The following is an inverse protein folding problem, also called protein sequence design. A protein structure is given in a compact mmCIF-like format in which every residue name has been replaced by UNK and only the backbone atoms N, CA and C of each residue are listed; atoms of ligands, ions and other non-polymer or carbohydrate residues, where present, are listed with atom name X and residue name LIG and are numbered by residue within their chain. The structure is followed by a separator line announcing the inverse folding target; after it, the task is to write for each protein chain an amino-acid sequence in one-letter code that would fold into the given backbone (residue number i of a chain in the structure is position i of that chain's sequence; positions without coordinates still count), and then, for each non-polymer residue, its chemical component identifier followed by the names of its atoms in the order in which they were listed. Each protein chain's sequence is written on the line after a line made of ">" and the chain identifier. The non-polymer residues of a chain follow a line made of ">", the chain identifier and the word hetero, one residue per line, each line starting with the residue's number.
data_IF_424519317065
#
_entry.id   IF_424519317065
#
_cell.length_a   1.000
_cell.length_b   1.000
_cell.length_c   1.000
_cell.angle_alpha   90.00
_cell.angle_beta   90.00
_cell.angle_gamma   90.00
#
_symmetry.space_group_name_H-M   'P 1'
#
loop_
_entity.id
_entity.type
_entity.pdbx_description
1 polymer ?
#
# COMPACT_ATOMS: atom_id res chain seq x y z
N UNK A 1 -16.07 -13.19 -1.55
CA UNK A 1 -17.45 -13.54 -1.85
C UNK A 1 -19.17 -14.00 -1.76
N UNK A 2 -19.42 -13.09 -1.49
CA UNK A 2 -20.23 -12.95 -0.12
C UNK A 2 -21.70 -14.23 -0.89
N UNK A 3 -21.59 -14.38 -2.18
CA UNK A 3 -22.45 -15.58 -2.62
C UNK A 3 -22.52 -16.90 -2.36
N UNK A 4 -21.33 -17.42 -2.12
CA UNK A 4 -21.55 -18.66 -1.95
C UNK A 4 -22.73 -19.24 -1.10
N UNK A 5 -23.99 -19.95 -0.99
CA UNK A 5 -24.98 -20.09 -0.41
C UNK A 5 -24.39 -20.56 0.55
N UNK A 6 -25.01 -20.83 1.49
CA UNK A 6 -25.07 -21.25 2.79
C UNK A 6 -26.20 -22.72 2.75
N UNK A 7 -26.19 -23.10 1.79
CA UNK A 7 -26.57 -24.69 1.24
C UNK A 7 -25.47 -25.33 1.54
N UNK A 8 -24.49 -25.30 0.83
CA UNK A 8 -23.20 -26.19 0.60
C UNK A 8 -22.37 -26.22 1.44
N UNK A 9 -22.51 -25.62 2.45
CA UNK A 9 -21.03 -24.74 3.69
C UNK A 9 -21.42 -26.46 4.27
N UNK A 10 -20.28 -26.80 4.66
CA UNK A 10 -19.58 -27.98 5.88
C UNK A 10 -18.56 -27.53 6.88
N UNK A 11 -19.39 -27.22 8.23
CA UNK A 11 -18.72 -25.97 8.94
C UNK A 11 -17.35 -26.80 9.43
N UNK A 12 -17.89 -28.40 9.89
CA UNK A 12 -16.10 -29.39 10.00
C UNK A 12 -14.79 -29.44 9.13
N UNK A 13 -15.35 -29.22 8.06
CA UNK A 13 -14.37 -29.06 6.59
C UNK A 13 -14.43 -28.23 6.56
N UNK A 14 -14.58 -27.13 6.77
CA UNK A 14 -14.20 -25.46 6.88
C UNK A 14 -12.97 -25.09 7.98
N UNK A 15 -13.70 -25.22 9.39
CA UNK A 15 -13.15 -25.41 10.67
C UNK A 15 -10.87 -25.86 10.66
N UNK A 16 -11.61 -27.61 10.17
CA UNK A 16 -10.52 -28.71 9.44
C UNK A 16 -9.44 -27.89 8.26
N UNK A 17 -10.52 -26.89 7.62
CA UNK A 17 -9.35 -26.57 6.50
C UNK A 17 -8.30 -25.09 6.75
N UNK A 18 -9.13 -24.68 7.97
CA UNK A 18 -8.93 -23.34 9.03
C UNK A 18 -7.66 -23.59 9.12
N UNK A 19 -7.88 -24.71 10.21
CA UNK A 19 -6.42 -25.23 11.11
C UNK A 19 -5.28 -25.89 10.16
N UNK A 20 -5.43 -26.62 9.40
CA UNK A 20 -4.78 -27.30 8.38
C UNK A 20 -4.04 -26.36 7.37
N UNK A 21 -4.47 -25.20 6.98
CA UNK A 21 -4.49 -24.05 6.16
C UNK A 21 -3.58 -22.74 6.60
N UNK A 22 -4.22 -22.63 7.67
CA UNK A 22 -4.20 -21.36 8.05
C UNK A 22 -2.93 -21.12 9.51
N UNK A 23 -3.70 -22.90 10.22
CA UNK A 23 -2.95 -23.40 11.39
C UNK A 23 -3.30 -22.46 12.92
N UNK A 24 -4.83 -21.68 12.53
CA UNK A 24 -5.36 -20.97 13.94
C UNK A 24 -6.39 -22.29 14.21
N UNK A 25 -6.47 -22.17 15.50
CA UNK A 25 -7.72 -23.22 15.72
C UNK A 25 -8.78 -22.26 15.99
N UNK A 26 -9.64 -23.46 14.76
CA UNK A 26 -11.32 -23.13 14.29
C UNK A 26 -12.29 -23.78 15.49
N UNK A 27 -11.90 -24.94 16.36
CA UNK A 27 -13.42 -24.95 16.92
C UNK A 27 -14.30 -24.52 17.38
N UNK A 28 -14.06 -23.22 18.29
CA UNK A 28 -14.54 -22.33 19.27
C UNK A 28 -14.95 -21.44 18.13
N UNK A 29 -15.23 -21.67 16.68
CA UNK A 29 -15.64 -20.27 15.62
C UNK A 29 -16.94 -20.22 15.71
N UNK A 30 -17.92 -18.79 15.83
CA UNK A 30 -19.00 -18.98 16.10
C UNK A 30 -19.77 -19.31 14.75
N UNK A 31 -20.55 -19.95 14.19
CA UNK A 31 -21.34 -20.61 13.16
C UNK A 31 -22.39 -19.24 12.97
N UNK A 32 -21.93 -18.20 11.77
CA UNK A 32 -22.40 -17.35 11.67
C UNK A 32 -23.13 -17.14 10.27
N UNK A 33 -24.70 -16.77 9.70
CA UNK A 33 -24.77 -16.08 8.77
C UNK A 33 -24.80 -14.33 9.00
N UNK A 34 -24.03 -14.13 7.71
CA UNK A 34 -24.48 -12.48 7.25
C UNK A 34 -25.87 -12.19 6.63
N UNK A 35 -25.92 -13.12 5.58
CA UNK A 35 -27.14 -13.03 4.89
C UNK A 35 -28.50 -12.72 5.81
N UNK A 36 -28.60 -13.39 6.89
CA UNK A 36 -29.53 -13.84 7.50
C UNK A 36 -29.52 -13.47 9.16
N UNK A 37 -28.58 -13.23 9.55
CA UNK A 37 -28.28 -12.56 11.05
C UNK A 37 -28.43 -13.40 11.94
N UNK A 38 -28.09 -14.93 11.70
CA UNK A 38 -28.19 -15.77 12.55
C UNK A 38 -26.70 -15.82 13.20
N UNK A 39 -26.86 -15.51 14.49
CA UNK A 39 -25.46 -16.15 15.33
C UNK A 39 -24.20 -14.71 15.56
N UNK A 40 -24.98 -13.80 14.55
CA UNK A 40 -24.42 -12.22 14.69
C UNK A 40 -23.78 -11.92 15.84
N UNK A 41 -24.94 -11.96 16.74
CA UNK A 41 -24.91 -11.47 18.02
C UNK A 41 -23.80 -11.80 19.17
N UNK A 42 -23.16 -13.67 18.56
CA UNK A 42 -22.89 -14.18 19.67
C UNK A 42 -21.02 -14.21 18.98
N UNK A 43 -20.60 -13.15 17.79
CA UNK A 43 -19.46 -12.50 17.27
C UNK A 43 -19.58 -11.43 18.22
N UNK A 44 -20.35 -10.57 18.23
CA UNK A 44 -20.51 -9.45 19.07
C UNK A 44 -19.73 -9.65 20.71
N UNK A 45 -20.26 -10.14 21.09
CA UNK A 45 -20.67 -11.18 22.71
C UNK A 45 -18.53 -11.08 22.55
N UNK A 46 -18.59 -12.66 21.74
CA UNK A 46 -17.18 -12.97 21.66
C UNK A 46 -16.00 -12.37 21.66
N UNK A 47 -16.23 -10.87 20.69
CA UNK A 47 -15.27 -9.81 20.91
C UNK A 47 -14.83 -9.01 22.04
N UNK A 48 -16.18 -8.86 22.90
CA UNK A 48 -16.22 -8.21 24.13
C UNK A 48 -15.84 -9.06 25.66
N UNK A 49 -16.22 -10.47 25.17
CA UNK A 49 -15.14 -11.30 25.78
C UNK A 49 -13.88 -11.34 25.75
N UNK A 50 -13.41 -11.96 24.19
CA UNK A 50 -11.90 -11.99 24.42
C UNK A 50 -10.98 -11.03 24.14
N UNK A 51 -11.45 -10.08 23.41
CA UNK A 51 -10.42 -8.97 23.10
C UNK A 51 -10.47 -8.08 24.54
N UNK A 52 -9.62 -8.19 25.09
CA UNK A 52 -9.43 -7.13 25.93
C UNK A 52 -8.92 -5.07 25.74
N UNK A 53 -9.72 -4.91 26.82
CA UNK A 53 -9.63 -3.27 27.07
C UNK A 53 -8.20 -2.62 26.37
N UNK A 54 -8.40 -1.26 25.56
CA UNK A 54 -7.69 -0.25 25.36
C UNK A 54 -6.70 -0.14 26.60
N UNK A 55 -5.22 -0.05 27.55
CA UNK A 55 -4.93 0.57 28.04
C UNK A 55 -4.37 2.12 28.05
N UNK A 56 -4.42 2.81 28.88
CA UNK A 56 -3.66 3.90 28.69
C UNK A 56 -4.33 4.75 30.34
N UNK A 57 -3.33 5.87 30.17
CA UNK A 57 -3.41 6.74 31.55
C UNK A 57 -4.29 7.82 30.80
N UNK A 58 -5.35 8.16 31.24
CA UNK A 58 -5.87 9.44 30.81
C UNK A 58 -5.03 10.89 31.33
N UNK A 59 -3.96 10.65 32.24
CA UNK A 59 -3.60 11.90 33.12
C UNK A 59 -2.20 12.02 32.60
N UNK A 60 -1.92 10.95 32.03
CA UNK A 60 -0.50 11.21 31.38
C UNK A 60 -0.14 12.50 30.47
N UNK A 61 0.66 12.72 29.77
CA UNK A 61 1.36 13.39 28.34
C UNK A 61 0.20 12.72 27.14
N UNK A 62 -0.15 13.65 26.26
CA UNK A 62 -0.98 13.48 25.20
C UNK A 62 0.20 12.80 24.32
N UNK A 63 -0.30 11.56 24.20
CA UNK A 63 0.38 10.63 22.92
C UNK A 63 -1.45 10.34 21.60
N UNK A 64 -1.10 10.75 20.73
CA UNK A 64 -2.53 10.47 19.79
C UNK A 64 -1.35 9.89 18.46
N UNK A 65 -1.81 9.01 18.19
CA UNK A 65 -0.86 7.93 16.78
C UNK A 65 -2.04 8.92 15.35
N UNK A 66 -1.64 9.42 14.49
CA UNK A 66 -1.98 9.93 13.43
C UNK A 66 -2.72 8.03 12.75
N UNK A 67 -3.59 7.81 11.99
CA UNK A 67 -4.13 6.57 11.39
C UNK A 67 -4.35 6.99 10.21
N UNK A 68 -5.21 8.03 10.06
CA UNK A 68 -5.66 8.41 9.13
C UNK A 68 -5.88 10.18 9.17
N UNK A 69 -6.10 10.87 7.91
CA UNK A 69 -6.44 12.05 7.27
C UNK A 69 -6.95 12.47 6.34
N UNK A 70 -8.25 13.17 6.60
CA UNK A 70 -9.12 13.78 5.25
C UNK A 70 -9.09 15.32 5.33
N UNK A 71 -9.27 15.93 3.75
CA UNK A 71 -9.62 17.33 3.70
C UNK A 71 -11.34 17.24 3.63
N UNK A 72 -11.41 18.17 4.19
CA UNK A 72 -12.79 18.74 3.96
C UNK A 72 -12.90 19.87 3.58
N UNK A 73 -13.66 20.91 3.02
CA UNK A 73 -13.46 22.03 2.31
C UNK A 73 -14.06 23.30 3.39
N UNK A 74 -15.10 22.52 3.97
CA UNK A 74 -15.61 23.79 5.47
C UNK A 74 -14.80 23.32 6.23
N UNK A 75 -14.00 22.44 7.16
CA UNK A 75 -13.25 22.05 8.37
C UNK A 75 -12.27 22.49 8.18
N UNK A 76 -11.54 21.79 7.17
CA UNK A 76 -9.73 21.56 7.01
C UNK A 76 -9.76 20.32 6.74
N UNK A 77 -8.39 20.27 7.38
CA UNK A 77 -7.86 18.61 7.45
C UNK A 77 -8.81 18.53 8.81
N UNK A 78 -9.68 17.13 8.38
CA UNK A 78 -9.54 16.50 9.57
C UNK A 78 -8.72 15.24 10.01
N UNK A 79 -8.15 14.89 11.22
CA UNK A 79 -6.98 14.11 11.57
C UNK A 79 -7.86 13.21 12.22
N UNK A 80 -7.67 11.70 11.72
CA UNK A 80 -8.14 10.71 12.63
C UNK A 80 -7.53 10.11 13.31
N UNK A 81 -7.31 10.00 14.93
CA UNK A 81 -6.43 9.29 15.37
C UNK A 81 -6.50 8.53 16.39
N UNK A 82 -6.35 7.80 17.31
CA UNK A 82 -6.47 6.98 18.66
C UNK A 82 -5.74 7.39 19.52
N UNK A 83 -6.19 7.93 20.54
CA UNK A 83 -5.47 8.28 21.72
C UNK A 83 -4.85 7.18 22.49
N UNK A 84 -3.52 7.17 22.96
CA UNK A 84 -2.59 6.26 23.51
C UNK A 84 -2.85 6.68 24.75
N UNK A 85 -2.05 7.50 24.98
CA UNK A 85 -2.08 8.01 26.56
C UNK A 85 -2.80 9.71 26.71
N UNK A 86 -3.08 10.33 27.96
CA UNK A 86 -3.59 11.38 27.73
C UNK A 86 -4.61 11.42 27.22
N UNK A 87 -5.46 13.24 27.39
CA UNK A 87 -6.48 13.54 26.62
C UNK A 87 -6.66 14.78 26.09
N UNK A 88 -7.14 15.07 24.86
CA UNK A 88 -7.51 16.23 23.77
C UNK A 88 -8.63 16.72 24.13
N UNK A 89 -9.07 18.51 24.23
CA UNK A 89 -10.19 18.64 24.32
C UNK A 89 -9.99 20.37 23.13
N UNK A 90 -11.35 20.48 22.54
CA UNK A 90 -11.18 21.69 22.41
C UNK A 90 -10.62 22.86 22.89
N UNK A 91 -9.74 23.72 22.13
CA UNK A 91 -9.21 24.59 22.67
C UNK A 91 -7.72 23.75 22.80
N UNK A 92 -7.28 22.66 23.22
CA UNK A 92 -5.42 22.35 23.28
C UNK A 92 -4.82 22.79 22.32
N UNK A 93 -3.82 23.35 22.92
CA UNK A 93 -2.03 23.60 21.77
C UNK A 93 -1.72 22.33 21.90
N UNK A 94 -2.17 21.44 20.20
CA UNK A 94 -0.86 20.61 20.11
C UNK A 94 0.01 20.69 19.14
N UNK A 95 0.77 19.82 19.38
CA UNK A 95 2.44 19.76 18.36
C UNK A 95 2.22 18.25 17.61
N UNK A 96 2.70 18.23 16.30
CA UNK A 96 2.57 17.49 15.66
C UNK A 96 4.45 16.78 15.57
N UNK A 97 4.44 15.46 16.01
CA UNK A 97 5.78 15.63 16.75
C UNK A 97 7.20 15.41 15.28
N UNK A 98 6.72 15.28 14.27
CA UNK A 98 7.53 14.72 13.00
C UNK A 98 7.36 16.50 12.37
N UNK A 99 6.51 17.08 11.88
CA UNK A 99 6.59 17.88 11.24
C UNK A 99 7.14 19.16 12.10
N UNK A 100 6.59 19.30 13.41
CA UNK A 100 7.00 20.49 14.38
C UNK A 100 5.50 21.39 13.96
N UNK A 101 4.54 21.25 12.98
CA UNK A 101 3.56 21.63 12.82
C UNK A 101 2.54 22.25 14.94
N UNK A 102 2.08 23.07 14.72
CA UNK A 102 1.81 23.68 16.06
C UNK A 102 0.42 23.99 15.54
N UNK A 103 -0.82 23.86 16.70
CA UNK A 103 -1.88 24.33 16.15
C UNK A 103 -3.51 24.25 17.17
N UNK A 104 -4.24 24.65 17.73
CA UNK A 104 -4.87 24.53 18.55
C UNK A 104 -6.28 23.73 17.95
N UNK A 105 -6.66 22.98 18.65
CA UNK A 105 -7.93 21.93 18.50
C UNK A 105 -9.01 22.91 18.29
N UNK A 106 -10.01 22.55 17.39
CA UNK A 106 -11.10 23.87 16.95
C UNK A 106 -12.52 22.68 17.30
N UNK A 107 -12.15 21.39 17.18
CA UNK A 107 -13.27 20.22 17.26
C UNK A 107 -12.42 18.90 17.75
N UNK A 108 -13.21 18.10 18.54
CA UNK A 108 -12.88 16.70 18.85
C UNK A 108 -14.38 15.98 18.86
N UNK A 109 -14.53 14.66 18.49
CA UNK A 109 -15.25 14.20 18.39
C UNK A 109 -15.05 12.21 18.16
N UNK A 110 -15.92 11.78 17.77
CA UNK A 110 -15.71 10.26 17.70
C UNK A 110 -16.83 9.78 16.67
N UNK A 111 -16.55 8.71 15.52
CA UNK A 111 -17.20 7.89 14.43
C UNK A 111 -18.72 7.17 14.94
N UNK A 112 -19.29 7.98 14.35
CA UNK A 112 -21.03 7.25 14.40
C UNK A 112 -21.25 6.60 13.08
N UNK A 113 -22.20 5.61 12.89
CA UNK A 113 -22.48 4.99 11.81
C UNK A 113 -22.94 6.26 10.54
N UNK A 114 -22.09 6.79 10.12
CA UNK A 114 -21.85 7.16 8.55
C UNK A 114 -21.78 8.73 8.80
N UNK A 115 -21.27 9.48 10.30
CA UNK A 115 -21.26 10.41 10.97
C UNK A 115 -19.98 10.93 11.75
N UNK A 116 -19.87 11.68 11.84
CA UNK A 116 -18.96 12.55 13.00
C UNK A 116 -19.83 13.24 14.22
N UNK A 117 -19.19 12.29 15.46
CA UNK A 117 -20.37 12.82 16.50
C UNK A 117 -19.14 13.81 17.03
N UNK A 118 -19.31 15.33 17.64
CA UNK A 118 -18.44 15.91 18.70
C UNK A 118 -18.67 15.61 19.59
N UNK A 119 -17.46 15.73 20.54
CA UNK A 119 -17.58 15.31 22.07
C UNK A 119 -16.64 16.34 22.56
N UNK A 120 -16.94 16.67 24.34
CA UNK A 120 -16.14 17.13 24.83
C UNK A 120 -14.86 16.95 24.96
N UNK A 121 -14.74 16.07 25.12
CA UNK A 121 -12.75 14.49 25.59
C UNK A 121 -12.36 14.01 24.36
N UNK A 122 -11.89 13.75 24.05
CA UNK A 122 -11.91 12.18 23.65
C UNK A 122 -10.06 11.86 25.26
N UNK A 123 -9.80 10.66 25.48
CA UNK A 123 -9.19 9.82 26.36
C UNK A 123 -8.60 8.77 25.94
N UNK A 124 -7.74 8.33 26.60
CA UNK A 124 -6.59 7.50 26.89
C UNK A 124 -7.59 5.90 26.27
N UNK A 125 -7.19 5.40 25.00
CA UNK A 125 -8.15 4.33 24.62
C UNK A 125 -9.16 4.60 23.49
N UNK A 126 -9.91 5.37 23.47
CA UNK A 126 -10.35 6.18 21.94
C UNK A 126 -9.93 6.44 20.91
N UNK A 127 -10.90 6.54 20.15
CA UNK A 127 -10.86 5.93 18.55
C UNK A 127 -11.35 7.52 18.33
N UNK A 128 -10.97 8.91 17.54
CA UNK A 128 -11.75 9.48 17.30
C UNK A 128 -10.85 10.36 16.33
N UNK A 129 -11.41 11.64 15.84
CA UNK A 129 -11.18 12.54 15.29
C UNK A 129 -10.65 13.89 15.47
N UNK A 130 -9.62 14.95 15.30
CA UNK A 130 -9.48 16.11 15.64
C UNK A 130 -9.56 16.86 14.42
N UNK A 131 -10.25 18.24 14.51
CA UNK A 131 -9.90 19.38 13.69
C UNK A 131 -8.99 20.18 14.37
N UNK A 132 -8.23 20.82 13.49
CA UNK A 132 -7.12 21.87 14.19
C UNK A 132 -6.99 22.86 13.62
N UNK A 133 -6.67 24.06 13.57
CA UNK A 133 -6.19 25.41 13.08
C UNK A 133 -4.84 24.95 12.20
N UNK A 134 -4.45 23.96 11.25
CA UNK A 134 -3.78 23.72 10.39
C UNK A 134 -3.66 24.71 9.23
N UNK A 135 -2.76 25.10 8.89
CA UNK A 135 -2.13 26.05 7.94
C UNK A 135 -1.92 25.46 6.42
N UNK A 136 -1.31 24.33 6.60
CA UNK A 136 -0.92 23.32 5.41
C UNK A 136 -1.72 22.23 5.85
N UNK A 137 -2.01 21.06 4.16
CA UNK A 137 -2.40 20.24 4.50
C UNK A 137 -1.26 19.05 4.70
N UNK A 138 0.29 19.79 4.28
CA UNK A 138 1.47 18.63 4.41
C UNK A 138 2.08 18.92 6.23
N UNK A 139 1.28 19.51 7.11
CA UNK A 139 1.73 19.34 8.43
C UNK A 139 1.21 18.33 9.39
N UNK A 140 0.21 17.23 8.49
CA UNK A 140 0.24 16.01 8.72
C UNK A 140 0.19 15.34 8.34
N UNK A 141 0.53 13.85 8.87
CA UNK A 141 1.56 13.19 8.36
C UNK A 141 0.44 11.39 8.76
N UNK A 142 0.22 10.43 8.77
CA UNK A 142 -0.44 9.42 9.47
C UNK A 142 0.87 8.80 9.37
N UNK A 143 0.89 7.86 10.55
CA UNK A 143 1.94 7.97 11.64
C UNK A 143 2.91 8.71 12.47
N UNK A 144 2.18 9.90 12.07
CA UNK A 144 2.69 10.70 13.36
C UNK A 144 1.77 11.33 14.40
N UNK A 145 2.61 11.60 15.51
CA UNK A 145 2.07 11.28 17.21
C UNK A 145 1.61 12.92 17.06
N UNK A 146 0.32 13.19 17.63
CA UNK A 146 0.11 14.64 18.38
C UNK A 146 0.38 14.34 20.22
N UNK A 147 0.89 15.52 20.24
CA UNK A 147 1.29 15.69 21.63
C UNK A 147 0.59 16.82 22.02
N UNK A 148 0.61 17.34 23.05
CA UNK A 148 0.13 18.67 24.16
C UNK A 148 1.70 19.59 23.71
N UNK A 149 1.04 20.80 22.85
CA UNK A 149 2.33 21.55 22.81
C UNK A 149 3.15 22.12 24.20
N UNK A 150 1.88 22.60 25.36
CA UNK A 150 2.92 23.07 26.30
C UNK A 150 2.62 21.83 26.68
N UNK A 151 3.00 20.59 27.08
CA UNK A 151 3.07 19.67 28.05
C UNK A 151 3.40 18.47 26.87
N UNK A 152 4.42 18.75 26.08
CA UNK A 152 5.09 17.38 25.16
C UNK A 152 5.12 16.23 25.71
N UNK A 153 4.75 15.31 25.03
CA UNK A 153 5.29 13.84 25.62
C UNK A 153 6.82 13.62 25.29
N UNK A 154 7.62 12.87 26.15
CA UNK A 154 8.99 12.81 25.99
C UNK A 154 9.17 11.66 24.19
N UNK A 155 8.70 11.13 24.37
CA UNK A 155 8.65 10.28 23.10
C UNK A 155 7.62 9.96 22.11
N UNK A 156 8.09 10.59 20.43
CA UNK A 156 6.94 9.87 19.57
C UNK A 156 6.27 8.42 19.70
N UNK A 157 4.87 8.17 19.64
CA UNK A 157 4.97 6.66 19.32
C UNK A 157 5.40 6.14 17.89
N UNK A 158 5.68 4.80 18.44
CA UNK A 158 5.75 3.76 16.87
C UNK A 158 5.15 4.01 16.02
N UNK A 159 5.34 5.34 14.88
CA UNK A 159 5.06 5.36 13.70
C UNK A 159 4.78 4.09 12.67
N UNK A 160 4.16 4.32 11.49
CA UNK A 160 4.24 3.29 10.86
C UNK A 160 5.33 3.71 9.83
N UNK A 161 6.12 2.21 9.85
CA UNK A 161 7.32 2.19 8.94
C UNK A 161 7.27 3.21 7.37
N UNK A 162 8.30 4.01 7.49
CA UNK A 162 7.79 4.49 5.86
C UNK A 162 7.95 3.54 4.44
N UNK A 163 7.09 3.24 3.94
CA UNK A 163 7.29 2.21 2.84
C UNK A 163 7.56 3.47 1.49
N UNK A 164 9.06 3.30 1.08
CA UNK A 164 8.87 3.54 -0.44
C UNK A 164 8.54 3.01 -1.31
N UNK A 165 7.76 3.65 -2.18
CA UNK A 165 7.03 3.07 -3.98
C UNK A 165 7.85 2.19 -4.41
N UNK A 166 7.72 1.26 -4.50
CA UNK A 166 8.21 -0.01 -5.72
C UNK A 166 8.35 -0.20 -7.27
N UNK A 167 6.72 0.55 -7.13
CA UNK A 167 5.90 0.20 -8.84
C UNK A 167 5.63 2.28 -9.06
N UNK A 168 6.23 2.49 -10.20
CA UNK A 168 5.81 3.83 -11.29
C UNK A 168 5.28 3.89 -12.49
N UNK A 169 4.28 4.86 -12.69
CA UNK A 169 3.69 4.71 -13.40
C UNK A 169 3.47 6.32 -14.13
N UNK A 170 3.58 6.62 -14.96
CA UNK A 170 2.67 7.92 -15.52
C UNK A 170 1.62 8.07 -15.56
N UNK A 171 0.35 8.94 -15.02
CA UNK A 171 -0.90 9.38 -15.15
C UNK A 171 -1.34 10.81 -15.81
N UNK A 172 -1.27 10.16 -16.75
CA UNK A 172 -2.03 11.89 -17.59
C UNK A 172 -3.24 11.77 -17.82
N UNK A 173 -3.87 13.20 -17.57
CA UNK A 173 -5.32 13.56 -18.05
C UNK A 173 -5.93 13.22 -19.69
N UNK A 174 -6.99 12.53 -19.87
CA UNK A 174 -7.07 11.97 -20.93
C UNK A 174 -7.81 13.56 -21.79
N UNK A 175 -8.01 14.58 -21.22
CA UNK A 175 -7.90 15.94 -21.24
C UNK A 175 -6.93 16.69 -20.96
N UNK A 176 -6.18 17.79 -21.53
CA UNK A 176 -5.40 18.05 -21.06
C UNK A 176 -5.37 19.53 -20.13
N UNK A 177 -6.54 19.99 -20.36
CA UNK A 177 -7.09 20.93 -19.38
C UNK A 177 -7.44 20.85 -18.07
N UNK A 178 -7.54 19.59 -17.75
CA UNK A 178 -7.40 18.54 -16.37
C UNK A 178 -6.06 18.51 -16.14
N UNK A 179 -4.88 19.06 -16.27
CA UNK A 179 -3.77 18.78 -15.49
C UNK A 179 -3.88 19.40 -14.33
N UNK A 180 -4.51 20.90 -14.25
CA UNK A 180 -4.31 21.23 -12.93
C UNK A 180 -5.40 20.67 -11.67
N UNK A 181 -6.49 19.93 -12.08
CA UNK A 181 -7.37 19.20 -11.75
C UNK A 181 -6.55 17.98 -10.84
N UNK A 182 -6.38 17.22 -11.48
CA UNK A 182 -5.18 16.16 -11.71
C UNK A 182 -4.47 16.16 -10.45
N UNK A 183 -3.63 17.21 -10.73
CA UNK A 183 -2.52 17.90 -9.37
C UNK A 183 -3.44 17.65 -8.09
N UNK A 184 -4.64 18.84 -8.06
CA UNK A 184 -5.11 18.76 -6.90
C UNK A 184 -5.50 17.89 -6.21
N UNK A 185 -5.92 16.79 -6.91
CA UNK A 185 -6.90 15.46 -6.68
C UNK A 185 -5.32 14.84 -6.31
N UNK A 186 -4.34 14.55 -6.72
CA UNK A 186 -2.88 13.82 -5.87
C UNK A 186 -2.17 14.34 -4.89
N UNK A 187 -2.48 15.81 -4.39
CA UNK A 187 -2.24 16.40 -3.34
C UNK A 187 -3.37 16.02 -2.32
N UNK A 188 -4.78 16.22 -2.82
CA UNK A 188 -5.70 15.59 -1.57
C UNK A 188 -5.23 13.94 -1.09
N UNK A 189 -5.04 13.25 -2.15
CA UNK A 189 -4.94 11.74 -1.75
C UNK A 189 -3.75 11.29 -0.77
N UNK A 190 -2.67 12.00 -1.69
CA UNK A 190 -1.36 12.18 -0.61
C UNK A 190 -1.30 12.39 0.68
N UNK A 191 -2.58 13.00 1.54
CA UNK A 191 -3.10 13.68 3.24
C UNK A 191 -3.19 12.01 3.42
N UNK A 192 -4.25 11.13 3.05
CA UNK A 192 -4.46 9.68 3.40
C UNK A 192 -3.40 8.65 3.10
N UNK A 193 -2.88 9.44 1.92
CA UNK A 193 -1.93 7.89 2.00
C UNK A 193 -0.59 8.60 1.25
N UNK A 194 0.39 8.04 2.37
CA UNK A 194 1.82 8.43 2.71
C UNK A 194 2.64 7.63 1.95
N UNK A 195 2.09 6.59 1.42
CA UNK A 195 3.34 6.28 0.04
C UNK A 195 3.02 6.73 -1.26
N UNK A 196 2.07 7.25 -1.66
CA UNK A 196 1.69 7.74 -2.78
C UNK A 196 2.92 8.91 -3.14
N UNK A 197 4.04 8.78 -3.56
CA UNK A 197 4.89 9.66 -4.15
C UNK A 197 4.23 10.36 -5.92
N UNK A 198 4.61 11.73 -5.98
CA UNK A 198 4.23 12.24 -7.65
C UNK A 198 5.38 13.23 -7.88
N UNK A 199 5.28 13.38 -9.09
CA UNK A 199 6.44 13.82 -9.54
C UNK A 199 5.68 14.90 -11.13
N UNK A 200 6.00 16.31 -11.21
CA UNK A 200 5.53 16.35 -12.45
C UNK A 200 5.91 15.50 -13.82
N UNK A 201 5.92 15.33 -14.77
CA UNK A 201 6.37 14.40 -16.36
C UNK A 201 5.79 15.16 -17.29
N UNK A 202 6.54 14.61 -18.50
CA UNK A 202 5.90 15.39 -19.80
C UNK A 202 6.04 13.99 -20.92
N UNK A 203 4.80 14.00 -21.43
CA UNK A 203 5.14 13.19 -22.97
C UNK A 203 4.76 13.56 -24.17
N UNK A 204 5.73 12.84 -25.29
CA UNK A 204 5.11 13.68 -26.11
C UNK A 204 4.00 13.22 -26.78
N UNK A 205 3.45 11.89 -26.41
CA UNK A 205 2.13 11.41 -27.02
C UNK A 205 1.17 12.33 -26.04
N UNK A 206 1.06 12.33 -24.78
CA UNK A 206 0.09 12.25 -23.92
C UNK A 206 -0.17 13.49 -23.20
N UNK A 207 1.10 14.68 -23.46
CA UNK A 207 1.66 15.70 -22.96
C UNK A 207 1.60 16.20 -21.63
N UNK A 208 1.19 17.10 -20.60
CA UNK A 208 1.54 17.12 -19.04
C UNK A 208 0.66 15.63 -18.19
N UNK A 209 1.39 15.29 -17.20
CA UNK A 209 1.12 14.36 -16.44
C UNK A 209 2.29 14.59 -15.50
N UNK A 210 1.65 13.47 -14.45
CA UNK A 210 2.42 12.87 -13.50
C UNK A 210 3.35 11.46 -13.27
N UNK A 211 4.56 11.13 -13.22
CA UNK A 211 5.09 10.20 -12.36
C UNK A 211 5.06 9.85 -11.20
N UNK A 212 4.30 8.93 -11.00
CA UNK A 212 3.75 8.43 -9.59
C UNK A 212 4.22 7.31 -9.04
N UNK A 213 4.43 6.83 -7.68
CA UNK A 213 5.02 5.64 -7.34
C UNK A 213 4.18 5.09 -6.62
N UNK A 214 4.16 3.85 -6.20
CA UNK A 214 3.01 3.22 -5.68
C UNK A 214 3.32 1.95 -5.35
N UNK A 215 2.76 1.14 -4.25
CA UNK A 215 3.27 0.21 -3.29
C UNK A 215 3.39 -1.04 -4.13
N UNK A 216 2.53 -1.22 -4.94
CA UNK A 216 2.14 -2.06 -6.01
C UNK A 216 1.02 -2.03 -6.91
N UNK A 217 0.69 -2.68 -7.83
CA UNK A 217 -0.61 -2.73 -8.55
C UNK A 217 -1.50 -2.44 -7.98
N UNK A 218 -1.91 -3.08 -6.90
CA UNK A 218 -3.49 -3.04 -6.51
C UNK A 218 -3.44 -1.84 -5.79
N UNK A 219 -2.46 -1.36 -4.79
CA UNK A 219 -2.24 0.64 -4.49
C UNK A 219 -2.59 1.33 -6.08
N UNK A 220 -1.58 0.71 -7.00
CA UNK A 220 -2.38 1.87 -8.56
C UNK A 220 -3.56 1.82 -8.50
N UNK A 221 -4.12 0.49 -9.05
CA UNK A 221 -5.79 0.54 -9.02
C UNK A 221 -6.59 1.28 -8.10
N UNK A 222 -6.28 1.57 -6.95
CA UNK A 222 -6.86 1.74 -5.70
C UNK A 222 -6.71 3.12 -5.97
N UNK A 223 -5.97 3.70 -6.16
CA UNK A 223 -5.37 5.38 -6.68
C UNK A 223 -5.99 5.75 -7.95
N UNK A 224 -6.05 5.07 -8.81
CA UNK A 224 -6.50 5.16 -10.53
C UNK A 224 -8.25 5.57 -9.99
N UNK A 225 -8.75 4.69 -9.57
CA UNK A 225 -10.54 4.60 -9.40
C UNK A 225 -10.80 5.22 -8.32
N UNK A 226 -10.05 5.96 -7.44
CA UNK A 226 -10.08 7.19 -6.52
C UNK A 226 -10.01 8.57 -7.69
N UNK A 227 -9.46 8.56 -8.26
CA UNK A 227 -9.00 9.77 -9.40
C UNK A 227 -10.29 9.71 -9.93
N UNK A 228 -10.31 8.60 -10.44
CA UNK A 228 -11.53 8.98 -11.67
C UNK A 228 -12.86 9.05 -10.45
N UNK A 229 -13.30 7.87 -9.79
CA UNK A 229 -14.80 8.06 -8.79
C UNK A 229 -15.03 9.57 -7.93
N UNK A 230 -13.89 9.97 -7.33
CA UNK A 230 -13.88 10.82 -6.22
C UNK A 230 -13.96 12.55 -6.69
N UNK A 231 -12.97 12.51 -8.14
CA UNK A 231 -12.46 13.60 -9.08
C UNK A 231 -12.95 13.85 -10.46
N UNK A 232 -13.86 12.85 -10.69
CA UNK A 232 -14.28 12.59 -11.86
C UNK A 232 -12.92 12.91 -13.18
N UNK A 233 -11.77 12.65 -12.93
CA UNK A 233 -11.18 12.28 -14.04
C UNK A 233 -10.78 11.49 -15.01
N UNK A 234 -10.85 11.15 -16.09
CA UNK A 234 -10.14 10.11 -17.14
C UNK A 234 -9.30 10.22 -17.06
N UNK A 235 -8.13 9.07 -17.45
CA UNK A 235 -6.85 8.94 -17.08
C UNK A 235 -6.22 7.97 -18.33
N UNK A 236 -5.61 8.07 -18.90
CA UNK A 236 -4.02 7.47 -19.13
C UNK A 236 -3.52 7.03 -18.37
N UNK A 237 -2.78 5.69 -18.20
CA UNK A 237 -2.09 5.57 -17.66
C UNK A 237 -0.56 4.26 -18.34
N UNK A 238 0.41 4.82 -18.10
CA UNK A 238 1.54 3.84 -19.27
C UNK A 238 1.57 3.06 -18.18
N UNK A 239 2.80 1.89 -18.83
CA UNK A 239 3.10 0.46 -18.83
C UNK A 239 3.63 0.80 -17.01
N UNK A 240 3.09 0.05 -16.10
CA UNK A 240 4.14 -0.07 -14.70
C UNK A 240 5.63 -0.17 -15.11
N UNK A 241 6.68 0.19 -13.86
CA UNK A 241 8.01 0.10 -14.16
C UNK A 241 8.53 0.21 -12.85
N UNK A 242 9.46 -0.72 -12.68
CA UNK A 242 10.55 -0.43 -11.26
C UNK A 242 11.38 0.41 -11.19
N UNK A 243 11.76 0.84 -10.77
CA UNK A 243 13.35 1.53 -10.56
C UNK A 243 14.40 1.14 -10.60
N UNK A 244 15.35 1.13 -12.34
CA UNK A 244 16.47 1.02 -12.21
C UNK A 244 17.58 1.51 -11.79
N UNK A 245 18.99 0.81 -11.71
CA UNK A 245 20.24 1.33 -11.52
C UNK A 245 21.04 1.87 -12.73
N UNK A 246 21.44 2.32 -13.49
CA UNK A 246 22.19 2.81 -14.38
C UNK A 246 23.41 2.82 -14.57
N UNK A 247 24.30 2.92 -14.30
CA UNK A 247 25.75 2.68 -14.13
C UNK A 247 26.40 3.33 -15.71
N UNK A 248 26.81 4.78 -15.55
CA UNK A 248 27.34 4.99 -16.92
C UNK A 248 28.58 4.57 -16.52
N UNK A 249 29.92 5.00 -18.38
CA UNK A 249 30.50 4.94 -18.63
C UNK A 249 31.44 5.88 -17.89
N UNK A 250 31.36 6.98 -17.73
CA UNK A 250 31.78 8.39 -16.64
C UNK A 250 31.91 7.98 -15.41
N UNK A 251 31.11 7.09 -14.53
CA UNK A 251 31.19 6.89 -13.53
C UNK A 251 29.77 7.61 -12.81
N UNK A 252 29.28 8.03 -13.43
CA UNK A 252 28.14 8.43 -13.10
C UNK A 252 26.78 7.36 -12.78
N UNK A 253 26.13 7.39 -11.68
CA UNK A 253 25.06 6.47 -11.55
C UNK A 253 23.58 7.07 -11.41
N UNK A 254 22.55 6.58 -12.37
CA UNK A 254 21.31 7.07 -12.51
C UNK A 254 20.22 6.17 -12.00
N UNK A 255 19.40 6.88 -11.20
CA UNK A 255 17.89 5.93 -10.81
C UNK A 255 16.99 6.18 -12.08
N UNK A 256 16.70 5.15 -12.88
CA UNK A 256 15.42 5.34 -13.55
C UNK A 256 14.38 4.60 -13.40
N UNK A 257 13.54 5.46 -13.29
CA UNK A 257 12.02 5.38 -13.17
C UNK A 257 11.09 5.52 -14.75
N UNK A 258 11.88 5.74 -15.41
CA UNK A 258 11.04 6.08 -16.45
C UNK A 258 11.72 5.77 -17.93
N UNK A 259 11.10 4.61 -18.64
CA UNK A 259 11.97 3.69 -19.68
C UNK A 259 12.15 5.14 -20.73
N UNK A 260 11.80 5.94 -21.08
CA UNK A 260 12.10 7.00 -21.97
C UNK A 260 13.45 7.87 -21.83
N UNK A 261 13.49 7.76 -20.63
CA UNK A 261 15.00 8.85 -19.75
C UNK A 261 16.23 7.96 -20.33
N UNK A 262 15.93 6.68 -20.77
CA UNK A 262 17.60 5.22 -20.53
C UNK A 262 18.56 6.61 -21.57
N UNK A 263 19.59 6.77 -20.83
CA UNK A 263 20.73 6.70 -21.78
C UNK A 263 21.16 5.76 -23.13
N UNK A 264 21.92 6.91 -24.05
CA UNK A 264 22.33 5.79 -25.27
C UNK A 264 23.14 4.80 -24.80
N UNK A 265 23.01 3.33 -25.11
CA UNK A 265 23.51 2.67 -25.35
C UNK A 265 25.37 2.25 -25.09
N UNK A 266 25.55 3.20 -25.86
CA UNK A 266 27.21 3.58 -25.54
C UNK A 266 27.15 4.05 -24.00
N UNK A 267 26.60 5.44 -23.87
CA UNK A 267 27.06 5.46 -22.34
C UNK A 267 26.69 4.75 -21.16
N UNK A 268 25.88 3.38 -21.55
CA UNK A 268 25.52 2.67 -20.41
C UNK A 268 27.06 1.70 -20.32
N UNK A 269 27.74 1.49 -19.07
CA UNK A 269 28.48 0.38 -18.51
C UNK A 269 27.14 -0.57 -17.89
N UNK A 270 26.63 -1.01 -17.48
CA UNK A 270 25.51 -1.67 -16.57
C UNK A 270 24.48 -1.13 -16.04
N UNK A 271 23.70 -1.83 -16.06
CA UNK A 271 22.42 -1.94 -15.16
C UNK A 271 22.43 -2.57 -14.41
N UNK A 272 21.11 -2.34 -13.31
CA UNK A 272 20.83 -3.16 -12.04
C UNK A 272 19.48 -2.79 -12.00
N UNK A 273 19.03 -4.01 -11.63
CA UNK A 273 17.59 -4.28 -11.24
C UNK A 273 16.94 -4.52 -9.75
N UNK A 274 16.11 -4.31 -9.40
CA UNK A 274 15.52 -4.43 -8.27
C UNK A 274 15.51 -5.98 -8.05
N UNK A 275 15.96 -6.82 -6.71
CA UNK A 275 15.72 -8.06 -6.05
C UNK A 275 15.04 -7.96 -5.28
N UNK A 276 13.99 -8.98 -4.86
CA UNK A 276 12.81 -9.09 -3.63
C UNK A 276 13.59 -10.98 -2.67
N UNK A 277 13.48 -10.74 -1.91
CA UNK A 277 13.48 -12.04 -1.52
C UNK A 277 11.80 -11.91 -0.59
N UNK A 278 11.36 -13.30 -1.71
CA UNK A 278 10.28 -13.49 -1.02
C UNK A 278 10.08 -15.05 -0.94
N UNK A 279 9.06 -14.85 0.13
CA UNK A 279 8.66 -16.04 1.01
C UNK A 279 7.39 -16.33 0.43
N UNK A 280 7.38 -17.76 0.15
CA UNK A 280 6.06 -18.05 -0.23
C UNK A 280 5.59 -19.44 0.16
N UNK A 281 4.26 -19.13 0.98
CA UNK A 281 3.80 -20.29 2.05
C UNK A 281 2.68 -21.02 1.03
N UNK A 282 3.14 -22.33 0.90
CA UNK A 282 2.27 -23.28 0.72
C UNK A 282 2.07 -24.83 0.93
N UNK A 283 1.12 -25.07 0.26
CA UNK A 283 0.99 -26.64 1.24
C UNK A 283 1.36 -27.67 -0.53
N UNK A 284 1.93 -28.81 0.32
CA UNK A 284 2.82 -29.49 -0.10
C UNK A 284 2.62 -30.29 -1.61
N UNK A 285 1.15 -30.31 -1.66
CA UNK A 285 0.70 -30.77 -2.84
C UNK A 285 1.06 -29.49 -4.35
N UNK A 286 1.43 -28.56 -3.94
CA UNK A 286 1.45 -27.57 -5.05
C UNK A 286 2.88 -26.34 -4.76
N UNK A 287 3.85 -27.61 -4.10
CA UNK A 287 5.52 -27.12 -3.90
C UNK A 287 5.93 -27.35 -5.51
N UNK A 288 5.65 -27.99 -6.57
CA UNK A 288 6.31 -28.01 -7.85
C UNK A 288 5.85 -27.41 -8.94
N UNK A 289 4.24 -26.54 -8.72
CA UNK A 289 3.90 -26.14 -9.47
C UNK A 289 4.23 -24.83 -9.40
N UNK A 290 4.63 -23.77 -7.77
CA UNK A 290 5.14 -23.03 -7.58
C UNK A 290 6.48 -22.80 -7.43
N UNK A 291 7.46 -23.92 -7.50
CA UNK A 291 8.46 -24.03 -8.11
C UNK A 291 9.12 -23.12 -9.48
N UNK A 292 7.96 -24.33 -10.17
CA UNK A 292 7.88 -23.89 -11.76
C UNK A 292 8.00 -22.24 -12.10
N UNK A 293 6.65 -21.60 -11.27
CA UNK A 293 6.13 -20.65 -11.49
C UNK A 293 7.57 -19.69 -11.26
N UNK A 294 7.99 -19.68 -10.28
CA UNK A 294 9.28 -19.02 -9.75
C UNK A 294 10.43 -19.02 -10.67
N UNK A 295 10.28 -20.43 -11.31
CA UNK A 295 11.69 -20.49 -12.19
C UNK A 295 11.60 -19.70 -13.78
N UNK A 296 9.86 -19.95 -13.98
CA UNK A 296 9.34 -18.99 -15.27
C UNK A 296 9.96 -17.27 -15.13
N UNK A 297 9.86 -16.71 -13.86
CA UNK A 297 9.53 -15.37 -13.33
C UNK A 297 11.27 -15.34 -12.90
N UNK A 298 12.26 -16.08 -13.71
CA UNK A 298 13.93 -16.13 -13.30
C UNK A 298 14.49 -16.08 -11.55
N UNK A 299 13.43 -16.52 -10.85
CA UNK A 299 13.17 -16.60 -9.22
C UNK A 299 14.69 -17.60 -9.21
N UNK A 300 15.16 -17.12 -8.19
CA UNK A 300 16.38 -18.17 -7.89
C UNK A 300 16.68 -18.22 -6.15
N UNK A 301 16.10 -19.81 -6.33
CA UNK A 301 15.71 -20.41 -5.11
C UNK A 301 16.87 -20.20 -4.15
N UNK A 302 16.30 -20.06 -2.79
CA UNK A 302 17.21 -20.19 -1.51
C UNK A 302 17.02 -21.15 -0.37
N UNK A 303 16.04 -21.68 -0.36
CA UNK A 303 15.77 -22.53 0.32
C UNK A 303 13.87 -22.79 0.51
N UNK A 304 13.91 -23.99 1.42
CA UNK A 304 12.21 -24.64 1.73
C UNK A 304 12.59 -25.04 3.31
N UNK A 305 11.55 -24.40 4.08
CA UNK A 305 10.86 -25.04 5.31
C UNK A 305 9.54 -25.57 5.60
N UNK A 306 9.78 -26.72 6.38
CA UNK A 306 8.23 -27.36 6.31
C UNK A 306 7.79 -26.15 7.93
N UNK A 307 7.11 -25.86 7.80
CA UNK A 307 6.43 -25.27 9.11
C UNK A 307 5.40 -26.18 9.84
N UNK A 308 4.63 -27.49 8.90
CA UNK A 308 4.22 -28.29 9.24
C UNK A 308 4.11 -29.26 8.58
N UNK A 309 3.62 -30.80 8.43
CA UNK A 309 3.62 -31.89 7.64
C UNK A 309 2.95 -31.44 6.32
N UNK A 310 2.19 -30.79 6.32
CA UNK A 310 1.51 -30.02 5.14
C UNK A 310 1.80 -28.51 4.50
N UNK A 311 2.98 -27.88 5.32
CA UNK A 311 2.41 -26.59 4.85
C UNK A 311 4.30 -26.17 4.61
N UNK A 312 4.97 -26.02 3.85
CA UNK A 312 5.77 -25.44 3.66
C UNK A 312 6.19 -24.18 3.28
N UNK A 313 7.20 -23.37 3.70
CA UNK A 313 7.71 -21.74 3.42
C UNK A 313 8.75 -22.27 1.97
N UNK A 314 8.47 -21.52 0.73
CA UNK A 314 9.33 -21.18 0.02
C UNK A 314 10.11 -19.91 -0.55
N UNK A 315 11.47 -19.71 -0.16
CA UNK A 315 12.20 -19.10 0.03
C UNK A 315 13.02 -18.54 -1.65
N UNK A 316 12.90 -17.54 -1.82
CA UNK A 316 13.28 -17.21 -3.41
C UNK A 316 13.32 -15.89 -3.29
N UNK A 317 14.58 -15.68 -4.33
CA UNK A 317 14.93 -14.05 -4.71
C UNK A 317 14.66 -13.62 -6.55
N UNK A 318 13.53 -13.02 -6.64
CA UNK A 318 13.17 -12.76 -7.91
C UNK A 318 13.19 -11.07 -7.92
N UNK A 319 13.24 -11.08 -9.30
CA UNK A 319 13.45 -9.63 -9.85
C UNK A 319 12.06 -8.89 -9.81
N UNK A 320 12.13 -7.58 -8.81
CA UNK A 320 10.57 -7.51 -8.88
C UNK A 320 10.11 -7.04 -9.90
N UNK A 321 10.50 -6.44 -11.00
CA UNK A 321 9.74 -6.78 -12.49
C UNK A 321 8.88 -7.81 -12.86
N UNK A 322 9.36 -8.71 -12.47
CA UNK A 322 8.76 -10.04 -12.77
C UNK A 322 7.68 -10.61 -11.60
N UNK A 323 7.33 -9.79 -10.80
CA UNK A 323 6.13 -10.04 -9.81
C UNK A 323 5.24 -9.07 -9.81
N UNK A 324 5.63 -7.91 -10.32
CA UNK A 324 4.41 -6.78 -10.50
C UNK A 324 3.43 -7.07 -11.58
N UNK A 325 3.53 -8.16 -12.27
CA UNK A 325 1.99 -7.92 -13.17
C UNK A 325 1.34 -8.74 -12.73
N UNK A 326 1.59 -9.98 -13.29
CA UNK A 326 0.76 -11.47 -13.38
C UNK A 326 0.79 -11.94 -12.15
N UNK A 327 1.77 -12.50 -11.54
CA UNK A 327 2.58 -13.45 -10.52
C UNK A 327 1.35 -13.52 -9.43
N UNK A 328 0.98 -12.88 -8.87
CA UNK A 328 0.09 -12.96 -7.91
C UNK A 328 -1.17 -14.03 -8.73
N UNK A 329 -1.82 -13.38 -9.43
CA UNK A 329 -2.93 -14.31 -9.96
C UNK A 329 -2.60 -15.28 -10.45
N UNK A 330 -1.11 -15.83 -11.39
CA UNK A 330 -0.96 -17.04 -11.38
C UNK A 330 -0.45 -17.97 -10.27
N UNK A 331 -0.01 -17.57 -9.22
CA UNK A 331 0.10 -17.97 -7.72
C UNK A 331 -1.03 -18.62 -7.38
N UNK A 332 -2.19 -17.57 -7.31
CA UNK A 332 -3.29 -18.01 -6.96
C UNK A 332 -3.74 -19.13 -7.88
N UNK A 333 -3.84 -19.41 -8.61
CA UNK A 333 -4.69 -20.00 -9.76
C UNK A 333 -4.00 -21.00 -9.22
N UNK A 334 -2.21 -21.67 -9.48
CA UNK A 334 -1.15 -22.61 -9.40
C UNK A 334 -1.59 -23.31 -8.03
N UNK A 335 -1.53 -22.31 -7.25
CA UNK A 335 -2.28 -23.22 -5.85
C UNK A 335 -4.01 -23.29 -5.20
N UNK A 336 -4.59 -22.91 -5.95
CA UNK A 336 -5.92 -23.04 -5.90
C UNK A 336 -6.28 -22.10 -4.57
N UNK A 337 -5.90 -20.73 -4.56
CA UNK A 337 -5.75 -19.87 -3.71
C UNK A 337 -5.08 -20.14 -2.24
N UNK A 338 -4.59 -21.25 -1.86
CA UNK A 338 -4.05 -21.85 -0.87
C UNK A 338 -2.58 -21.09 -0.75
N UNK A 339 -1.76 -20.47 -1.92
CA UNK A 339 -0.92 -19.84 -1.53
C UNK A 339 -0.51 -18.37 -0.86
N UNK A 340 -0.05 -18.10 0.28
CA UNK A 340 0.08 -16.62 0.56
C UNK A 340 1.78 -16.16 -0.28
N UNK A 341 1.98 -14.83 0.34
CA UNK A 341 2.99 -14.77 -0.88
C UNK A 341 3.70 -13.21 0.28
N UNK A 342 4.79 -12.96 0.91
CA UNK A 342 5.25 -11.86 1.05
C UNK A 342 6.71 -11.86 0.84
N UNK A 343 7.08 -10.38 0.82
CA UNK A 343 8.47 -10.32 -0.34
C UNK A 343 9.17 -8.66 0.63
N UNK A 344 10.17 -8.79 0.45
CA UNK A 344 10.66 -7.89 0.65
C UNK A 344 11.98 -7.37 0.02
N UNK A 345 12.38 -5.85 0.27
CA UNK A 345 13.35 -5.72 -0.99
C UNK A 345 14.49 -5.82 -0.82
N UNK A 346 15.39 -6.98 -1.10
CA UNK A 346 16.60 -7.10 -0.56
C UNK A 346 17.76 -6.25 -0.92
N UNK A 347 18.08 -5.87 -2.71
CA UNK A 347 18.66 -5.08 -3.04
C UNK A 347 18.99 -4.90 -4.30
N UNK A 348 19.87 -4.66 -5.31
CA UNK A 348 20.05 -4.43 -6.85
C UNK A 348 20.83 -5.39 -6.99
N UNK A 349 20.80 -6.11 -8.20
CA UNK A 349 21.47 -6.44 -9.03
C UNK A 349 21.62 -6.46 -10.17
N UNK A 350 23.09 -6.68 -10.78
CA UNK A 350 23.42 -6.44 -12.39
C UNK A 350 22.68 -7.46 -13.37
N UNK A 351 22.03 -6.68 -13.99
CA UNK A 351 20.99 -7.83 -15.24
C UNK A 351 21.49 -6.89 -16.89
N UNK A 352 21.10 -7.74 -17.65
CA UNK A 352 21.01 -7.90 -19.45
C UNK A 352 19.81 -7.44 -19.54
N UNK A 353 19.48 -6.27 -19.24
CA UNK A 353 18.32 -5.65 -19.64
C UNK A 353 18.69 -4.41 -20.63
N UNK A 354 17.13 -4.56 -21.55
CA UNK A 354 16.49 -4.15 -22.76
C UNK A 354 15.65 -3.19 -22.30
N UNK A 355 15.65 -1.47 -23.57
CA UNK A 355 14.55 -1.10 -23.37
C UNK A 355 13.97 -1.65 -24.87
N UNK A 356 12.64 -1.61 -24.98
CA UNK A 356 11.65 -1.84 -25.65
C UNK A 356 10.74 -0.66 -25.84
N UNK A 357 10.86 -0.34 -27.52
CA UNK A 357 10.36 0.62 -28.09
C UNK A 357 8.99 -0.05 -28.85
N UNK A 358 7.82 0.69 -28.64
CA UNK A 358 6.81 0.46 -29.37
C UNK A 358 6.40 1.53 -30.38
N UNK A 359 6.48 0.74 -31.59
CA UNK A 359 6.37 1.94 -32.91
C UNK A 359 4.92 2.08 -33.03
N UNK A 360 4.02 2.73 -33.61
CA UNK A 360 3.02 2.89 -34.39
C UNK A 360 2.88 3.79 -35.31
N UNK A 361 2.55 2.93 -36.68
CA UNK A 361 3.06 3.45 -38.16
C UNK A 361 4.05 4.53 -38.12
N UNK A 362 5.25 3.36 -37.67
CA UNK A 362 6.63 3.75 -37.57
C UNK A 362 6.98 5.08 -36.54
N UNK A 363 6.54 5.65 -36.09
CA UNK A 363 6.82 6.53 -35.01
C UNK A 363 6.40 5.88 -33.49
N UNK A 364 7.97 6.10 -33.07
CA UNK A 364 7.89 5.80 -31.43
C UNK A 364 7.17 6.26 -30.44
N UNK A 365 6.45 5.61 -29.57
CA UNK A 365 5.29 6.39 -28.54
C UNK A 365 6.33 5.72 -27.43
N UNK A 366 6.36 7.28 -26.82
CA UNK A 366 6.91 7.28 -25.57
C UNK A 366 6.28 6.51 -24.72
N UNK A 367 5.34 6.63 -24.20
CA UNK A 367 4.17 6.50 -23.22
C UNK A 367 4.08 4.84 -23.07
N UNK A 368 4.39 4.45 -24.04
CA UNK A 368 4.87 2.97 -24.11
C UNK A 368 5.83 2.26 -24.44
N UNK A 369 6.91 2.98 -23.78
CA UNK A 369 8.07 1.85 -23.86
C UNK A 369 8.43 1.39 -22.67
N UNK A 370 8.94 0.03 -22.46
CA UNK A 370 9.29 -0.74 -21.28
C UNK A 370 10.65 -1.20 -21.42
N UNK A 371 11.40 -1.63 -19.85
CA UNK A 371 12.15 -2.05 -19.92
C UNK A 371 12.33 -3.26 -19.23
N UNK A 372 13.05 -4.47 -20.19
CA UNK A 372 12.62 -5.74 -19.96
C UNK A 372 14.55 -6.28 -19.91
N UNK A 373 14.08 -7.44 -19.19
CA UNK A 373 15.49 -8.62 -19.41
C UNK A 373 15.57 -9.39 -20.46
N UNK A 374 16.74 -9.16 -21.42
CA UNK A 374 17.15 -9.49 -22.82
C UNK A 374 16.37 -10.88 -23.48
N UNK A 375 16.48 -12.27 -22.24
CA UNK A 375 15.87 -13.35 -22.67
C UNK A 375 14.05 -13.33 -23.00
N UNK A 376 13.38 -12.53 -22.37
CA UNK A 376 11.98 -12.32 -22.85
C UNK A 376 11.52 -11.22 -24.30
N UNK A 377 12.64 -10.44 -24.49
CA UNK A 377 12.50 -9.52 -25.76
C UNK A 377 12.12 -10.26 -26.83
N UNK A 378 12.46 -11.65 -27.14
CA UNK A 378 11.24 -12.28 -28.22
C UNK A 378 9.88 -13.08 -28.11
N UNK A 379 9.62 -13.18 -26.89
CA UNK A 379 8.14 -13.57 -26.04
C UNK A 379 7.21 -12.67 -25.89
N UNK A 380 7.58 -11.34 -25.77
CA UNK A 380 6.63 -9.93 -25.93
C UNK A 380 6.59 -8.95 -26.80
#
# INVERSE_FOLDING_TARGET
>A
SSDVCSSDLEPERVKEEIEDVIGIEAEDAPLISAKTGLNVEDVLEAIVEKIPAPVGDAKAPLQALIFDSVYDSYRGVIVFCRIKEGSVRKGTPIKMMATGAVADVVEVGYFGAGQFIPCDELQAGMVGYITASLKNVKDTRVGDTITNAQNPCAEPLPGYKKVNPMVYCGLYPSDGAKYPDLRDALEKLQLNDAALQFEPETSIALGFGFRCGFLGLLHLEIIQERLEREYNLDLVTTAPSVIYKVHKTNGDLIELTNPTNLPDPSEIDYMEEPIVKAEIMVTSEFIGAIMDLCQERRGVYQGMEYIEEKRAVLTYHLPLNEIIYDFFDALKSRSRGYASFDYEMLGYERSELVKLDILINKEEVDALSFIIHSSNAYER
#
